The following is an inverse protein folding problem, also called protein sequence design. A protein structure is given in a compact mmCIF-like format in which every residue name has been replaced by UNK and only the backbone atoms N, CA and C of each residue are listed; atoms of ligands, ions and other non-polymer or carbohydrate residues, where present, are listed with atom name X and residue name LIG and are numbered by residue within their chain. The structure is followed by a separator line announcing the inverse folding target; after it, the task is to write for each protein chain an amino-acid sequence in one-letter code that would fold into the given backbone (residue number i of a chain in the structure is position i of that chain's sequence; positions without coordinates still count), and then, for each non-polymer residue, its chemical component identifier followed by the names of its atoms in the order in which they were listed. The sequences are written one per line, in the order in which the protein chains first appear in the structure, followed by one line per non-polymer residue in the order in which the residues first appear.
data_IF_754946153958
#
_entry.id   IF_754946153958
#
_cell.length_a   1.000
_cell.length_b   1.000
_cell.length_c   1.000
_cell.angle_alpha   90.00
_cell.angle_beta   90.00
_cell.angle_gamma   90.00
#
_symmetry.space_group_name_H-M   'P 1'
#
loop_
_entity.id
_entity.type
_entity.pdbx_description
1 polymer ?
#
# COMPACT_ATOMS: atom_id res chain seq x y z
N UNK A 1 -5.48 14.97 -14.88
CA UNK A 1 -4.69 14.99 -14.04
C UNK A 1 -4.65 14.16 -12.90
N UNK A 2 -4.18 13.47 -12.47
CA UNK A 2 -3.94 13.04 -11.17
C UNK A 2 -3.08 12.79 -10.20
N UNK A 3 -3.72 13.56 -8.84
CA UNK A 3 -2.90 13.19 -7.72
C UNK A 3 -1.87 12.10 -7.90
N UNK A 4 -0.82 12.43 -6.19
CA UNK A 4 -0.09 11.19 -5.67
C UNK A 4 -1.36 10.32 -5.13
N UNK A 5 -2.04 10.65 -4.08
CA UNK A 5 -2.93 10.25 -3.38
C UNK A 5 -4.33 9.28 -4.46
N UNK A 6 -4.71 9.89 -5.74
CA UNK A 6 -5.70 9.31 -6.38
C UNK A 6 -5.05 8.35 -6.86
N UNK A 7 -3.25 8.40 -7.06
CA UNK A 7 -2.83 7.32 -7.93
C UNK A 7 -2.72 5.81 -6.76
N UNK A 8 -2.23 6.27 -5.38
CA UNK A 8 -1.93 5.41 -4.64
C UNK A 8 -3.01 4.21 -4.41
N UNK A 9 -4.36 5.20 -4.21
CA UNK A 9 -5.85 4.17 -4.22
C UNK A 9 -5.87 3.64 -5.43
N UNK A 10 -5.69 4.08 -6.79
CA UNK A 10 -5.75 3.20 -7.56
C UNK A 10 -4.97 2.47 -7.71
N UNK A 11 -3.83 1.63 -7.37
CA UNK A 11 -2.97 0.86 -7.20
C UNK A 11 -3.52 -0.04 -6.15
N UNK A 12 -4.00 0.49 -5.12
CA UNK A 12 -4.08 -0.41 -3.79
C UNK A 12 -5.64 -1.15 -4.27
N UNK A 13 -6.20 -0.40 -5.11
CA UNK A 13 -8.18 -1.47 -4.91
C UNK A 13 -8.83 -1.27 -3.74
N UNK A 14 -8.08 -0.91 -2.63
CA UNK A 14 -9.46 -1.08 -1.41
C UNK A 14 -9.87 0.08 -0.77
N UNK A 15 -11.07 0.18 -0.50
CA UNK A 15 -11.91 0.95 -0.14
C UNK A 15 -11.33 1.10 1.50
N UNK A 16 -10.09 2.05 1.25
CA UNK A 16 -9.93 2.77 2.99
C UNK A 16 -10.26 3.63 3.17
N UNK A 17 -9.89 4.74 4.12
CA UNK A 17 -10.04 6.05 4.22
C UNK A 17 -9.09 6.68 3.54
N UNK A 18 -8.95 8.30 3.35
CA UNK A 18 -8.01 9.13 2.21
C UNK A 18 -7.04 8.96 3.37
N UNK A 19 -7.73 9.57 4.66
CA UNK A 19 -6.40 9.63 6.12
C UNK A 19 -5.32 8.58 5.99
N UNK A 20 -6.20 6.91 5.27
CA UNK A 20 -4.91 5.81 5.27
C UNK A 20 -3.62 5.82 4.75
N UNK A 21 -4.23 6.31 3.56
CA UNK A 21 -3.14 6.52 2.35
C UNK A 21 -2.50 7.95 2.41
N UNK A 22 -2.91 8.88 2.83
CA UNK A 22 -2.00 10.05 3.43
C UNK A 22 -1.45 10.06 4.01
N UNK A 23 -1.00 8.74 5.32
CA UNK A 23 -0.20 8.64 6.34
C UNK A 23 0.47 7.61 5.54
N UNK A 24 0.64 6.94 4.63
CA UNK A 24 1.29 6.15 3.92
C UNK A 24 1.97 6.31 3.29
N UNK A 25 1.75 7.75 2.58
CA UNK A 25 2.70 8.74 1.79
C UNK A 25 3.54 9.47 2.32
N UNK A 26 3.02 9.93 3.46
CA UNK A 26 3.88 10.94 4.22
C UNK A 26 4.95 10.11 5.04
N UNK A 27 5.08 8.96 5.31
CA UNK A 27 5.84 7.98 6.04
C UNK A 27 6.46 7.86 4.60
N UNK A 28 7.10 7.96 3.49
CA UNK A 28 7.71 7.73 2.48
C UNK A 28 7.93 8.99 1.65
N UNK A 29 7.71 10.27 2.84
CA UNK A 29 8.18 11.65 2.03
C UNK A 29 7.42 12.19 0.32
N UNK A 30 6.15 11.99 0.69
CA UNK A 30 5.52 12.13 -0.57
C UNK A 30 4.16 13.20 0.07
N UNK A 31 3.81 13.60 -1.12
CA UNK A 31 2.86 14.84 -0.75
C UNK A 31 1.44 14.28 -1.32
N UNK A 32 0.49 13.93 -0.94
CA UNK A 32 -0.32 13.38 -1.66
C UNK A 32 -1.54 14.43 -2.49
N UNK A 33 -1.65 15.61 -2.26
CA UNK A 33 -1.69 16.71 -3.66
C UNK A 33 -0.82 17.16 -4.56
N UNK A 34 0.27 16.33 -4.62
CA UNK A 34 0.95 16.67 -6.07
C UNK A 34 0.58 15.90 -6.87
N UNK A 35 0.71 16.55 -8.24
CA UNK A 35 0.35 16.33 -9.64
C UNK A 35 1.54 14.60 -9.74
N UNK A 36 0.76 13.63 -9.40
CA UNK A 36 1.38 12.03 -10.31
C UNK A 36 2.00 12.32 -11.56
N UNK A 37 3.46 12.44 -11.68
CA UNK A 37 3.77 12.32 -12.51
C UNK A 37 4.27 10.92 -13.12
N UNK A 38 5.33 10.36 -13.93
CA UNK A 38 5.59 9.25 -14.31
C UNK A 38 6.84 9.09 -13.42
N UNK A 39 7.53 9.53 -13.30
CA UNK A 39 9.02 9.50 -12.57
C UNK A 39 8.51 9.24 -10.91
N UNK A 40 7.67 9.86 -10.51
CA UNK A 40 6.97 9.50 -8.58
C UNK A 40 6.10 8.47 -9.21
N UNK A 41 5.47 7.83 -9.83
CA UNK A 41 5.03 6.15 -10.00
C UNK A 41 6.34 5.45 -10.30
N UNK A 42 7.31 5.39 -11.03
CA UNK A 42 8.16 4.88 -11.00
C UNK A 42 9.53 4.98 -9.83
N UNK A 43 9.19 5.92 -8.71
CA UNK A 43 10.07 6.30 -7.65
C UNK A 43 10.23 5.27 -6.83
N UNK A 44 10.69 4.74 -5.84
CA UNK A 44 10.72 3.97 -4.69
C UNK A 44 10.24 4.15 -3.62
N UNK A 45 10.01 5.62 -3.27
CA UNK A 45 8.82 6.04 -2.77
C UNK A 45 7.27 5.51 -2.72
N UNK A 46 6.88 5.77 -4.09
CA UNK A 46 5.32 5.43 -4.43
C UNK A 46 5.34 4.06 -4.17
N UNK A 47 6.23 2.98 -4.71
CA UNK A 47 6.15 1.85 -4.83
C UNK A 47 6.37 1.15 -3.34
N UNK A 48 7.24 1.57 -2.44
CA UNK A 48 7.04 1.54 -0.99
C UNK A 48 5.97 1.80 -0.11
N UNK A 49 5.30 2.90 -1.07
CA UNK A 49 4.09 3.10 -0.17
C UNK A 49 2.63 2.17 -0.48
N UNK A 50 2.81 1.78 -1.85
CA UNK A 50 1.54 0.53 -2.16
C UNK A 50 2.09 -0.87 -1.69
N UNK A 51 3.13 -0.92 -1.46
CA UNK A 51 3.59 -2.44 -0.10
C UNK A 51 3.63 -1.36 1.15
N UNK A 52 3.53 -0.87 1.49
CA UNK A 52 3.34 -0.56 3.04
C UNK A 52 1.56 -0.48 3.19
N UNK A 53 0.65 0.11 2.49
CA UNK A 53 -0.58 0.24 2.37
C UNK A 53 -1.56 -1.74 1.96
N UNK A 54 -0.70 -2.33 1.32
CA UNK A 54 -0.90 -4.06 1.14
C UNK A 54 -0.34 -4.59 2.60
N UNK A 55 0.63 -4.43 3.19
CA UNK A 55 1.19 -4.82 4.24
C UNK A 55 0.69 -4.21 5.44
N UNK A 56 -0.53 -3.21 5.84
CA UNK A 56 -1.18 -3.00 6.84
C UNK A 56 -2.34 -3.42 6.31
N UNK A 57 -2.85 -3.70 5.59
CA UNK A 57 -4.28 -4.86 5.50
C UNK A 57 -3.95 -5.85 5.98
N UNK A 58 -3.38 -6.45 5.84
CA UNK A 58 -3.41 -8.13 6.15
C UNK A 58 -2.92 -7.93 7.65
N UNK A 59 -2.19 -6.53 8.07
CA UNK A 59 -2.14 -6.80 9.61
C UNK A 59 -3.40 -6.18 10.43
N UNK A 60 -4.16 -6.25 9.72
CA UNK A 60 -5.93 -6.15 10.33
C UNK A 60 -6.37 -6.75 11.07
N UNK A 61 -6.35 -7.00 11.96
CA UNK A 61 -7.10 -8.65 12.58
C UNK A 61 -8.53 -8.62 12.26
N UNK A 62 -9.27 -7.33 12.03
CA UNK A 62 -10.96 -8.13 11.51
C UNK A 62 -10.72 -6.77 10.37
N UNK A 63 -10.83 -6.79 8.88
CA UNK A 63 -10.84 -5.99 8.35
C UNK A 63 -12.41 -6.25 7.72
N UNK A 64 -13.50 -6.03 8.60
CA UNK A 64 -14.75 -5.86 7.75
C UNK A 64 -15.39 -4.51 7.14
N UNK A 65 -14.46 -4.12 6.48
CA UNK A 65 -15.48 -2.68 5.78
C UNK A 65 -16.50 -3.28 4.45
N UNK A 66 -17.36 -3.13 5.08
CA UNK A 66 -18.73 -3.89 3.83
C UNK A 66 -18.48 -5.43 3.46
N UNK A 67 -18.83 -5.85 2.19
CA UNK A 67 -18.83 -7.12 1.77
C UNK A 67 -17.11 -7.56 1.37
N UNK A 68 -16.16 -7.09 2.01
CA UNK A 68 -14.98 -8.05 1.63
C UNK A 68 -14.61 -8.07 3.15
N UNK A 69 -14.38 -9.67 2.60
CA UNK A 69 -13.73 -10.30 3.79
C UNK A 69 -12.50 -10.56 3.29
N UNK A 70 -11.41 -10.61 3.99
CA UNK A 70 -9.82 -11.11 3.78
C UNK A 70 -9.84 -12.82 4.38
N UNK A 71 -9.55 -13.55 3.04
CA UNK A 71 -9.24 -14.86 3.68
C UNK A 71 -7.79 -14.89 3.99
N UNK A 72 -7.46 -16.41 4.30
CA UNK A 72 -6.31 -16.76 4.90
C UNK A 72 -5.04 -16.26 3.69
N UNK A 73 -6.07 -17.30 2.62
CA UNK A 73 -5.07 -17.01 0.92
C UNK A 73 -4.85 -15.90 0.33
N UNK A 74 -5.77 -15.17 0.58
CA UNK A 74 -5.64 -13.36 0.27
C UNK A 74 -4.62 -12.67 0.74
N UNK A 75 -4.50 -12.92 2.30
CA UNK A 75 -3.62 -12.26 3.17
C UNK A 75 -1.94 -12.98 2.57
N UNK A 76 -2.03 -14.02 2.16
CA UNK A 76 -1.06 -14.79 2.29
C UNK A 76 -0.11 -14.49 0.36
N UNK A 77 -1.54 -13.88 -0.35
CA UNK A 77 -1.14 -13.27 -1.94
C UNK A 77 -0.70 -12.06 -1.90
N UNK A 78 -1.22 -11.27 -0.78
CA UNK A 78 -1.14 -9.93 -0.37
C UNK A 78 0.50 -9.55 0.07
N UNK A 79 0.81 -10.55 0.82
CA UNK A 79 2.11 -10.69 1.63
C UNK A 79 2.91 -10.82 0.34
N UNK A 80 2.65 -11.86 -0.12
CA UNK A 80 4.18 -11.97 -1.79
C UNK A 80 4.38 -10.74 -2.89
N UNK A 81 3.14 -9.98 -2.75
CA UNK A 81 2.94 -8.78 -3.56
C UNK A 81 3.40 -7.84 -3.05
N UNK A 82 3.56 -7.91 -2.01
CA UNK A 82 4.02 -6.47 -0.80
C UNK A 82 5.53 -6.66 -1.18
N UNK A 83 6.00 -7.97 -0.27
CA UNK A 83 7.73 -8.36 -0.38
C UNK A 83 7.79 -8.28 -1.90
N UNK A 84 7.51 -8.80 -2.71
CA UNK A 84 7.80 -8.52 -4.24
C UNK A 84 8.10 -7.30 -4.44
N UNK A 85 7.60 -6.34 -4.40
CA UNK A 85 7.77 -5.08 -4.39
C UNK A 85 8.61 -4.39 -3.62
N UNK A 86 9.06 -4.63 -2.29
CA UNK A 86 9.93 -3.89 -1.25
C UNK A 86 11.35 -4.67 -1.93
N UNK A 87 11.62 -6.02 -2.79
CA UNK A 87 12.48 -6.43 -2.99
C UNK A 87 13.19 -5.87 -4.28
N UNK A 88 11.65 -5.44 -5.12
CA UNK A 88 12.62 -4.56 -6.10
C UNK A 88 12.59 -3.04 -6.08
N UNK A 89 12.27 -2.90 -4.65
CA UNK A 89 12.76 -0.98 -4.54
C UNK A 89 14.36 -1.41 -3.80
N UNK A 90 15.06 -2.39 -3.45
CA UNK A 90 15.78 -2.77 -2.57
C UNK A 90 15.75 -2.99 -0.93
N UNK A 91 14.68 -2.54 -0.48
CA UNK A 91 14.14 -3.19 0.78
C UNK A 91 14.01 -4.49 0.99
N UNK A 92 13.78 -5.08 2.26
CA UNK A 92 13.81 -5.57 3.56
C UNK A 92 12.36 -6.32 3.23
N UNK A 93 11.96 -8.01 2.53
CA UNK A 93 11.14 -8.64 3.16
C UNK A 93 10.25 -8.18 5.00
N UNK A 94 9.09 -8.34 5.15
CA UNK A 94 8.34 -7.97 6.13
C UNK A 94 7.53 -9.69 5.90
N UNK A 95 7.66 -9.77 7.31
CA UNK A 95 7.49 -11.18 8.21
C UNK A 95 5.94 -10.54 8.66
N UNK A 96 4.75 -11.47 8.71
CA UNK A 96 3.65 -11.04 9.85
C UNK A 96 3.88 -11.78 10.96
N UNK A 97 4.04 -10.94 11.81
CA UNK A 97 4.61 -11.30 13.49
C UNK A 97 3.32 -11.41 13.77
N UNK A 98 2.56 -12.70 14.00
CA UNK A 98 1.44 -12.46 14.94
C UNK A 98 1.59 -12.70 16.27
N UNK A 99 1.36 -10.79 16.54
CA UNK A 99 1.47 -10.39 17.75
C UNK A 99 -0.17 -10.55 18.76
#
# INVERSE_FOLDING_TARGET
MKTVLQALKDEVHYKLSSGFFENRLLERSLDGNEICTIDILKSKPFKGAVADCLMSLIQMPNFTEGDVSLSLSDKDNILTLANGIYNSIGETEKTLVNR
#
